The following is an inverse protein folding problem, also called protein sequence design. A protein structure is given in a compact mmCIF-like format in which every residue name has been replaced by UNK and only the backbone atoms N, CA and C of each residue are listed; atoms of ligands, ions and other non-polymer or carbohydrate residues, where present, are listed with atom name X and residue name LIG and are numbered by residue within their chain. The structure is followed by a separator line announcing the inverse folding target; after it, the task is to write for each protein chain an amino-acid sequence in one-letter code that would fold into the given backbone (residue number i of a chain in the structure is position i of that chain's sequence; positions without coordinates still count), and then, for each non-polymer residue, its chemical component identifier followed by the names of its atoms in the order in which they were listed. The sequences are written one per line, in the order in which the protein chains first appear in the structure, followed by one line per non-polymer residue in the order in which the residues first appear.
data_IF_021776937099
#
_entry.id   IF_021776937099
#
_cell.length_a   1.000
_cell.length_b   1.000
_cell.length_c   1.000
_cell.angle_alpha   90.00
_cell.angle_beta   90.00
_cell.angle_gamma   90.00
#
_symmetry.space_group_name_H-M   'P 1'
#
loop_
_entity.id
_entity.type
_entity.pdbx_description
1 polymer ?
#
# COMPACT_ATOMS: atom_id res chain seq x y z
N UNK A 1 -19.56 -10.71 10.48
CA UNK A 1 -17.75 -10.98 9.70
C UNK A 1 -17.50 -12.02 11.22
N UNK A 2 -16.69 -12.04 12.00
CA UNK A 2 -15.98 -12.93 13.51
C UNK A 2 -16.62 -13.96 13.57
N UNK A 3 -17.95 -13.66 14.17
CA UNK A 3 -18.96 -14.63 14.44
C UNK A 3 -20.58 -15.32 13.66
N UNK A 4 -19.63 -14.55 12.50
CA UNK A 4 -21.24 -15.00 11.38
C UNK A 4 -22.25 -13.87 11.74
N UNK A 5 -22.16 -13.12 12.65
CA UNK A 5 -23.33 -12.21 12.44
C UNK A 5 -23.67 -11.35 11.32
N UNK A 6 -22.48 -11.37 10.39
CA UNK A 6 -22.12 -9.98 9.42
C UNK A 6 -22.00 -10.17 8.06
N UNK A 7 -21.88 -10.13 7.14
CA UNK A 7 -21.40 -10.55 5.72
C UNK A 7 -20.13 -9.28 5.53
N UNK A 8 -20.69 -8.22 5.77
CA UNK A 8 -19.49 -6.82 5.87
C UNK A 8 -19.82 -6.06 6.70
N UNK A 9 -18.90 -5.14 6.14
CA UNK A 9 -18.89 -4.16 7.28
C UNK A 9 -18.30 -2.54 6.62
N UNK A 10 -19.12 -1.78 6.68
CA UNK A 10 -18.88 -0.26 6.06
C UNK A 10 -18.85 0.61 7.37
N UNK A 11 -18.12 1.53 7.30
CA UNK A 11 -18.12 2.95 8.19
C UNK A 11 -17.36 3.81 7.53
N UNK A 12 -17.91 4.93 7.71
CA UNK A 12 -17.87 6.57 7.36
C UNK A 12 -17.15 7.47 8.48
N UNK A 13 -16.78 6.31 10.26
CA UNK A 13 -16.30 6.78 11.05
C UNK A 13 -15.05 6.59 10.83
N UNK A 14 -14.14 7.44 12.47
CA UNK A 14 -12.79 7.61 12.46
C UNK A 14 -12.05 6.14 11.65
N UNK A 15 -10.84 6.47 10.84
CA UNK A 15 -9.87 5.26 10.41
C UNK A 15 -9.07 4.65 11.51
N UNK A 16 -8.75 5.35 12.65
CA UNK A 16 -8.32 4.59 13.71
C UNK A 16 -8.53 3.84 14.50
N UNK A 17 -10.13 4.19 14.75
CA UNK A 17 -11.08 3.32 15.64
C UNK A 17 -11.36 1.91 14.30
N UNK A 18 -11.40 2.25 13.29
CA UNK A 18 -11.39 1.23 12.39
C UNK A 18 -10.20 0.08 12.40
N UNK A 19 -9.12 0.34 12.39
CA UNK A 19 -7.75 0.15 12.74
C UNK A 19 -7.69 -0.53 14.00
N UNK A 20 -7.80 0.46 15.11
CA UNK A 20 -8.12 -0.44 15.97
C UNK A 20 -8.87 -1.72 16.46
N UNK A 21 -10.16 -1.56 16.11
CA UNK A 21 -11.13 -2.67 15.90
C UNK A 21 -10.32 -3.87 15.02
N UNK A 22 -10.16 -3.69 14.02
CA UNK A 22 -9.23 -4.29 13.20
C UNK A 22 -8.45 -5.68 13.60
N UNK A 23 -7.27 -4.92 14.61
CA UNK A 23 -6.26 -5.54 15.23
C UNK A 23 -6.91 -6.16 16.64
N UNK A 24 -8.31 -5.97 17.27
CA UNK A 24 -8.33 -6.33 18.57
C UNK A 24 -9.03 -7.28 18.27
N UNK A 25 -10.30 -7.15 17.64
CA UNK A 25 -11.37 -8.03 17.23
C UNK A 25 -11.19 -9.27 16.10
N UNK A 26 -10.64 -8.91 14.84
CA UNK A 26 -10.20 -9.87 13.92
C UNK A 26 -8.99 -10.42 13.91
N UNK A 27 -7.84 -9.42 14.58
CA UNK A 27 -6.34 -9.78 14.91
C UNK A 27 -5.60 -9.49 13.28
N UNK A 28 -4.62 -9.59 13.96
CA UNK A 28 -3.36 -9.32 12.90
C UNK A 28 -2.63 -10.80 12.05
N UNK A 29 -2.50 -11.05 11.23
CA UNK A 29 -1.75 -12.45 10.38
C UNK A 29 -0.41 -12.39 11.40
N UNK A 30 0.24 -13.50 11.17
CA UNK A 30 1.87 -13.87 12.25
C UNK A 30 2.44 -13.43 11.27
N UNK A 31 3.49 -12.20 12.13
CA UNK A 31 4.42 -11.56 11.33
C UNK A 31 4.09 -10.74 10.53
N UNK A 32 3.18 -9.93 10.32
CA UNK A 32 2.55 -9.14 10.08
C UNK A 32 2.99 -7.63 11.20
N UNK A 33 4.05 -7.06 10.92
CA UNK A 33 4.45 -5.93 12.13
C UNK A 33 3.05 -5.21 12.69
N UNK A 34 2.75 -4.23 11.10
CA UNK A 34 1.49 -3.23 11.36
C UNK A 34 0.49 -3.74 10.20
N UNK A 35 -1.01 -3.80 10.00
CA UNK A 35 -2.21 -3.57 9.64
C UNK A 35 -1.90 -2.15 8.72
N UNK A 36 -1.77 -1.81 7.08
CA UNK A 36 -2.30 -0.86 6.93
C UNK A 36 -3.89 -0.54 6.36
N UNK A 37 -4.13 0.83 5.67
CA UNK A 37 -5.06 0.93 5.02
C UNK A 37 -4.88 0.72 3.58
N UNK A 38 -5.72 0.00 3.05
CA UNK A 38 -5.27 -0.39 1.43
C UNK A 38 -6.41 -0.34 0.43
N UNK A 39 -7.26 1.40 0.10
CA UNK A 39 -7.74 1.03 -0.88
C UNK A 39 -7.94 1.02 -2.42
N UNK A 40 -8.71 0.42 -2.88
CA UNK A 40 -8.32 0.23 -4.57
C UNK A 40 -8.56 1.34 -5.31
N UNK A 41 -7.88 2.14 -5.89
CA UNK A 41 -8.16 3.64 -6.47
C UNK A 41 -8.27 2.92 -8.18
N UNK A 42 -9.62 3.13 -8.88
CA UNK A 42 -9.59 3.00 -10.35
C UNK A 42 -8.94 3.89 -10.98
N UNK A 43 -8.47 3.46 -11.80
CA UNK A 43 -7.57 3.71 -13.19
C UNK A 43 -7.70 3.95 -14.53
N UNK A 44 -7.13 4.15 -15.53
CA UNK A 44 -7.30 4.19 -16.64
C UNK A 44 -8.00 2.83 -17.41
N UNK A 45 -7.13 1.48 -17.11
CA UNK A 45 -7.19 0.51 -17.38
C UNK A 45 -7.18 -0.73 -16.50
N UNK A 46 -7.57 -0.28 -15.15
CA UNK A 46 -8.27 -0.85 -14.21
C UNK A 46 -8.52 -0.80 -12.90
N UNK A 47 -7.22 -0.97 -11.62
CA UNK A 47 -7.41 -0.96 -10.80
C UNK A 47 -6.20 -0.80 -9.77
N UNK A 48 -5.36 0.11 -9.17
CA UNK A 48 -4.44 0.43 -8.40
C UNK A 48 -4.76 0.46 -7.36
N UNK A 49 -3.67 -0.74 -6.04
CA UNK A 49 -3.92 -0.57 -4.51
C UNK A 49 -2.98 0.67 -4.17
N UNK A 50 -3.29 1.34 -3.27
CA UNK A 50 -2.56 2.72 -2.79
C UNK A 50 -2.29 1.66 -1.44
N UNK A 51 -1.01 1.77 -0.70
CA UNK A 51 -1.02 1.15 0.43
C UNK A 51 0.31 2.13 1.16
N UNK A 52 0.26 2.73 2.17
CA UNK A 52 -0.59 3.41 3.41
C UNK A 52 -1.42 4.30 3.33
N UNK A 53 -2.76 4.03 3.37
CA UNK A 53 -3.59 5.54 3.20
C UNK A 53 -3.33 6.73 4.76
N UNK A 54 -2.39 6.57 4.98
CA UNK A 54 -2.17 7.28 6.14
C UNK A 54 -2.74 6.49 7.73
N UNK A 55 -2.65 5.20 7.74
CA UNK A 55 -3.03 4.68 8.80
C UNK A 55 -2.00 4.59 9.85
N UNK A 56 -0.41 4.40 9.31
CA UNK A 56 0.75 4.54 9.83
C UNK A 56 1.55 5.65 9.57
N UNK A 57 1.42 6.67 10.42
CA UNK A 57 2.20 8.04 10.43
C UNK A 57 3.77 7.35 10.37
N UNK A 58 4.72 6.92 11.09
CA UNK A 58 5.05 6.49 11.60
C UNK A 58 6.33 5.40 11.28
N UNK A 59 5.79 4.59 9.38
CA UNK A 59 6.46 3.65 9.00
C UNK A 59 7.85 3.77 8.80
N UNK A 60 8.45 2.87 8.72
CA UNK A 60 9.95 2.15 8.57
C UNK A 60 9.86 1.24 7.45
N UNK A 61 11.20 1.26 6.71
CA UNK A 61 11.57 0.85 5.75
C UNK A 61 10.60 -1.01 5.83
N UNK A 62 10.92 -1.48 6.67
CA UNK A 62 10.64 -2.81 7.16
C UNK A 62 9.14 -2.81 6.85
N UNK A 63 8.16 -2.11 7.37
CA UNK A 63 6.62 -1.73 7.09
C UNK A 63 6.58 -1.54 5.56
N UNK A 64 7.24 -0.84 5.03
CA UNK A 64 6.79 -0.58 3.25
C UNK A 64 7.39 -1.77 2.42
N UNK A 65 7.95 -2.90 2.92
CA UNK A 65 8.35 -3.98 2.54
C UNK A 65 7.39 -5.08 2.62
N UNK A 66 6.95 -5.13 4.01
CA UNK A 66 5.64 -6.35 4.35
C UNK A 66 4.60 -5.62 3.31
N UNK A 67 4.45 -4.36 3.36
CA UNK A 67 2.81 -3.79 2.62
C UNK A 67 3.22 -4.18 1.07
N UNK A 68 4.29 -3.88 0.90
CA UNK A 68 4.72 -4.48 -0.76
C UNK A 68 4.09 -6.01 -1.27
N UNK A 69 4.69 -6.68 -0.37
CA UNK A 69 4.16 -8.24 -0.14
C UNK A 69 2.91 -8.49 -0.05
N UNK A 70 2.16 -7.77 0.81
CA UNK A 70 0.63 -7.81 1.65
C UNK A 70 -0.56 -7.35 -0.08
N UNK A 71 0.24 -6.22 -0.76
CA UNK A 71 -0.52 -5.56 -1.62
C UNK A 71 -0.33 -6.28 -2.92
N UNK A 72 0.37 -6.79 -2.97
CA UNK A 72 0.84 -8.09 -4.38
C UNK A 72 0.33 -9.07 -4.51
N UNK A 73 0.24 -9.89 -2.97
CA UNK A 73 -0.54 -10.92 -2.82
C UNK A 73 -2.47 -10.37 -2.93
N UNK A 74 -2.50 -9.41 -2.54
CA UNK A 74 -4.03 -9.30 -2.64
C UNK A 74 -4.31 -8.75 -4.16
N UNK A 75 -3.52 -8.09 -5.03
CA UNK A 75 -3.98 -7.69 -6.10
C UNK A 75 -3.58 -9.06 -7.02
N UNK A 76 -2.98 -9.94 -6.44
CA UNK A 76 -2.93 -11.29 -7.44
C UNK A 76 -3.96 -12.33 -6.89
N UNK A 77 -4.32 -12.30 -5.94
CA UNK A 77 -5.59 -13.07 -5.85
C UNK A 77 -6.83 -12.79 -5.72
N UNK A 78 -6.77 -11.78 -5.16
CA UNK A 78 -8.04 -11.15 -4.87
C UNK A 78 -8.77 -9.98 -6.11
N UNK A 79 -7.73 -9.45 -6.72
CA UNK A 79 -7.99 -8.52 -8.20
C UNK A 79 -7.51 -9.55 -9.71
N UNK A 80 -7.09 -10.46 -9.32
CA UNK A 80 -6.40 -11.25 -10.02
C UNK A 80 -5.34 -10.49 -11.28
N UNK A 81 -5.20 -9.37 -10.48
CA UNK A 81 -3.95 -9.18 -11.77
C UNK A 81 -2.37 -10.41 -11.11
N UNK A 82 -2.54 -10.86 -12.59
CA UNK A 82 -0.78 -11.10 -12.41
C UNK A 82 0.41 -10.83 -12.35
N UNK A 83 1.34 -11.52 -11.76
CA UNK A 83 2.79 -10.35 -11.97
C UNK A 83 2.62 -9.00 -11.49
N UNK A 84 1.77 -8.13 -9.93
CA UNK A 84 1.28 -7.16 -9.71
C UNK A 84 2.80 -6.24 -9.61
N UNK A 85 2.94 -5.14 -10.35
CA UNK A 85 3.98 -4.12 -10.11
C UNK A 85 3.93 -3.41 -8.51
N UNK A 86 5.01 -3.18 -8.60
CA UNK A 86 5.24 -2.59 -6.86
C UNK A 86 5.77 -0.94 -6.91
N UNK A 87 5.24 0.31 -6.88
CA UNK A 87 5.51 1.39 -7.26
C UNK A 87 5.59 2.10 -5.70
N UNK A 88 6.78 2.71 -5.22
CA UNK A 88 6.56 3.83 -4.04
C UNK A 88 6.52 5.39 -4.66
N UNK A 89 5.90 5.84 -3.94
CA UNK A 89 5.48 7.01 -4.72
C UNK A 89 6.02 7.87 -3.53
N UNK A 90 6.51 9.08 -4.37
CA UNK A 90 7.83 9.81 -3.92
C UNK A 90 7.78 11.51 -5.28
N UNK A 91 8.11 12.21 -4.30
CA UNK A 91 7.88 13.68 -5.16
C UNK A 91 9.23 14.06 -6.17
N UNK A 92 9.89 13.10 -6.56
CA UNK A 92 10.82 12.77 -7.41
C UNK A 92 11.20 11.60 -8.25
N UNK A 93 11.58 11.91 -9.67
CA UNK A 93 11.27 10.76 -10.71
C UNK A 93 12.66 9.88 -10.60
N UNK A 94 13.82 10.30 -9.56
CA UNK A 94 15.25 9.98 -9.46
C UNK A 94 15.54 9.26 -8.33
N UNK A 95 16.34 8.23 -8.60
CA UNK A 95 16.13 7.68 -7.35
C UNK A 95 16.51 7.83 -5.78
N UNK A 96 17.74 8.99 -6.21
CA UNK A 96 18.00 9.95 -5.34
C UNK A 96 17.25 10.97 -4.85
N UNK A 97 16.29 11.49 -5.68
CA UNK A 97 15.40 12.49 -4.41
C UNK A 97 14.36 12.06 -4.07
N UNK A 98 13.96 11.51 -2.66
CA UNK A 98 13.59 10.99 -2.08
C UNK A 98 13.94 11.25 -0.33
N UNK A 99 12.89 10.85 0.21
CA UNK A 99 13.10 11.25 2.10
C UNK A 99 13.91 10.57 2.36
N UNK A 100 14.53 10.00 4.00
CA UNK A 100 15.45 9.03 3.86
C UNK A 100 14.68 7.79 3.98
N UNK A 101 12.99 7.08 4.59
CA UNK A 101 12.32 6.56 3.86
C UNK A 101 12.30 5.68 2.58
N UNK A 102 12.19 6.36 1.92
CA UNK A 102 12.36 5.49 0.47
C UNK A 102 13.69 5.99 0.29
N UNK A 103 14.75 6.03 0.14
CA UNK A 103 15.88 5.71 0.00
C UNK A 103 16.32 4.58 0.96
N UNK A 104 16.12 4.30 1.96
CA UNK A 104 16.22 2.91 2.76
C UNK A 104 15.27 2.17 1.96
N UNK A 105 14.62 2.45 1.76
CA UNK A 105 13.73 1.36 1.48
C UNK A 105 13.76 0.68 0.22
N UNK A 106 14.14 1.57 -0.62
CA UNK A 106 14.10 1.29 -2.60
C UNK A 106 15.06 -0.07 -2.53
N UNK A 107 16.25 -0.21 -1.92
CA UNK A 107 16.81 -1.26 -2.23
C UNK A 107 16.53 -2.86 -1.42
N UNK A 108 16.16 -2.52 -0.51
CA UNK A 108 15.32 -4.04 0.20
C UNK A 108 14.25 -4.30 -0.95
N UNK A 109 13.82 -3.54 -1.41
CA UNK A 109 12.59 -3.76 -2.64
C UNK A 109 12.92 -4.81 -3.89
N UNK A 110 14.29 -4.07 -3.98
CA UNK A 110 15.10 -4.78 -5.57
C UNK A 110 14.96 -6.17 -5.13
N UNK A 111 15.91 -6.63 -3.71
CA UNK A 111 16.42 -7.57 -3.13
C UNK A 111 14.99 -8.76 -3.20
N UNK A 112 13.70 -8.45 -3.63
CA UNK A 112 12.81 -9.61 -3.41
C UNK A 112 12.00 -9.72 -4.00
N UNK A 113 12.29 -11.19 -4.87
CA UNK A 113 11.83 -11.93 -6.38
C UNK A 113 10.11 -11.57 -6.36
N UNK A 114 9.75 -10.98 -5.22
CA UNK A 114 8.16 -11.54 -5.51
C UNK A 114 7.42 -10.92 -6.31
N UNK A 115 7.63 -9.37 -6.77
CA UNK A 115 6.76 -8.71 -7.54
C UNK A 115 7.98 -7.73 -8.67
N UNK A 116 7.44 -7.22 -9.40
CA UNK A 116 8.03 -6.10 -10.09
C UNK A 116 8.43 -4.88 -9.72
N UNK A 117 9.19 -4.42 -9.28
CA UNK A 117 9.19 -2.93 -8.75
C UNK A 117 9.71 -2.46 -9.98
N UNK A 118 9.05 -0.99 -10.08
CA UNK A 118 9.00 0.11 -10.59
C UNK A 118 9.66 1.24 -9.85
N UNK A 119 10.32 1.81 -11.09
CA UNK A 119 11.29 2.97 -10.59
C UNK A 119 10.11 4.18 -10.19
N UNK A 120 10.45 4.56 -8.42
CA UNK A 120 9.71 5.37 -7.99
C UNK A 120 8.84 6.07 -8.71
N UNK A 121 7.53 6.28 -8.72
CA UNK A 121 6.82 6.78 -9.29
C UNK A 121 6.40 8.34 -8.77
N UNK A 122 6.60 9.21 -9.37
CA UNK A 122 6.79 10.75 -8.76
C UNK A 122 5.55 11.41 -9.90
N UNK A 123 5.33 11.06 -10.87
CA UNK A 123 4.15 11.93 -11.78
C UNK A 123 2.59 11.12 -11.57
N UNK A 124 1.95 12.17 -11.76
CA UNK A 124 0.56 11.74 -11.46
C UNK A 124 -0.38 11.30 -12.15
N UNK A 125 0.40 11.54 -13.51
CA UNK A 125 0.06 10.56 -15.00
C UNK A 125 0.37 9.10 -14.94
N UNK A 126 1.13 8.54 -13.80
CA UNK A 126 1.70 7.45 -14.03
C UNK A 126 0.58 6.86 -13.26
N UNK A 127 0.41 7.34 -12.26
CA UNK A 127 -0.76 6.52 -10.89
C UNK A 127 -2.22 6.49 -11.94
N UNK A 128 -2.54 6.90 -12.93
CA UNK A 128 -3.73 7.02 -13.81
C UNK A 128 -3.92 5.70 -15.13
N UNK A 129 -2.51 5.27 -15.46
CA UNK A 129 -2.88 4.70 -16.84
C UNK A 129 -2.43 3.11 -16.40
N UNK A 130 -2.00 2.66 -15.35
CA UNK A 130 -1.95 1.13 -15.28
C UNK A 130 -1.84 0.58 -14.04
N UNK A 131 -2.65 -0.78 -13.60
CA UNK A 131 -2.61 -1.53 -12.35
C UNK A 131 -1.06 -1.82 -11.70
N UNK A 132 -1.42 -1.33 -10.64
CA UNK A 132 -0.06 -1.53 -9.85
C UNK A 132 -0.53 -1.36 -8.28
N UNK A 133 0.54 -1.95 -7.68
CA UNK A 133 0.75 -1.54 -6.32
C UNK A 133 0.96 -0.53 -6.16
N UNK A 134 0.60 0.63 -5.16
CA UNK A 134 1.30 1.80 -4.83
C UNK A 134 1.88 1.85 -3.59
N UNK A 135 3.28 2.22 -3.00
CA UNK A 135 3.17 2.13 -1.82
C UNK A 135 3.28 3.72 -1.50
N UNK A 136 2.33 4.09 -0.54
CA UNK A 136 2.35 5.49 -0.03
C UNK A 136 3.51 5.70 1.20
N UNK A 137 4.18 6.72 0.83
CA UNK A 137 5.41 7.04 1.53
C UNK A 137 4.83 8.47 2.47
N UNK A 138 3.42 8.84 2.34
CA UNK A 138 2.85 10.64 2.83
C UNK A 138 1.63 10.13 2.84
N UNK A 139 0.83 11.65 4.23
CA UNK A 139 -0.50 11.03 3.59
C UNK A 139 -0.77 11.45 2.02
N UNK A 140 -2.22 10.93 1.76
CA UNK A 140 -2.85 11.21 0.74
C UNK A 140 -2.62 13.12 0.25
N UNK A 141 -3.10 13.77 0.92
CA UNK A 141 -3.14 15.23 1.22
C UNK A 141 -1.89 16.11 0.85
N UNK A 142 -0.68 15.53 0.86
CA UNK A 142 0.58 15.63 0.58
C UNK A 142 0.82 15.53 -0.31
N UNK A 143 0.37 14.54 -1.09
CA UNK A 143 0.61 14.13 -2.42
C UNK A 143 0.01 14.53 -3.80
N UNK A 144 -1.22 15.12 -3.61
CA UNK A 144 -1.78 15.48 -4.47
C UNK A 144 -2.18 17.01 -4.53
N UNK A 145 -1.34 17.95 -3.63
CA UNK A 145 -0.86 19.17 -3.32
C UNK A 145 0.00 19.27 -4.40
#
# INVERSE_FOLDING_TARGET
MRYGEADAFVSSGSTGAVLVGGQTIVGRIKGVERPPLAPLIPTKDGVSLLIDCGANVDARPSHLVQFAMMGSIYMEHVVGIKNPRVGIVNIGVEEEKGNALVKETYPLLKEKPVYQLLSAVSKQEKFQTEPQTLLSVRRLSETLS
#
